data_IF_610690829752
#
_entry.id   IF_610690829752
#
_cell.length_a   1.000
_cell.length_b   1.000
_cell.length_c   1.000
_cell.angle_alpha   90.00
_cell.angle_beta   90.00
_cell.angle_gamma   90.00
#
_symmetry.space_group_name_H-M   'P 1'
#
loop_
_entity.id
_entity.type
_entity.pdbx_description
1 polymer ?
#
# COMPACT_ATOMS: atom_id res chain seq x y z
N UNK A 1 12.97 -22.60 37.92
CA UNK A 1 13.92 -21.41 37.53
C UNK A 1 12.68 -21.04 36.36
N UNK A 2 12.03 -20.06 36.69
CA UNK A 2 10.85 -19.83 35.57
C UNK A 2 12.07 -18.63 34.29
N UNK A 3 12.07 -19.37 33.33
CA UNK A 3 12.77 -19.01 32.24
C UNK A 3 12.30 -17.48 31.55
N UNK A 4 12.89 -16.53 31.90
CA UNK A 4 12.59 -15.28 31.15
C UNK A 4 12.29 -15.42 29.95
N UNK A 5 11.35 -15.07 29.48
CA UNK A 5 10.60 -14.86 27.45
C UNK A 5 11.58 -13.89 27.21
N UNK A 6 12.61 -13.66 26.61
CA UNK A 6 12.92 -13.29 25.82
C UNK A 6 12.44 -12.23 24.64
N UNK A 7 11.49 -11.26 24.97
CA UNK A 7 11.09 -10.72 24.10
C UNK A 7 11.21 -9.03 23.54
N UNK A 8 12.72 -8.75 24.09
CA UNK A 8 13.20 -7.72 23.94
C UNK A 8 14.52 -7.35 22.60
N UNK A 9 15.27 -8.09 23.26
CA UNK A 9 16.38 -8.44 22.58
C UNK A 9 16.00 -7.96 20.55
N UNK A 10 15.29 -9.13 19.78
CA UNK A 10 14.52 -8.59 18.80
C UNK A 10 14.25 -7.09 18.43
N UNK A 11 13.53 -6.03 19.70
CA UNK A 11 13.23 -4.98 19.35
C UNK A 11 15.20 -4.67 19.34
N UNK A 12 15.71 -4.41 19.97
CA UNK A 12 17.10 -3.28 19.56
C UNK A 12 17.99 -3.82 19.12
N UNK A 13 18.01 -5.30 18.01
CA UNK A 13 18.35 -5.45 17.31
C UNK A 13 17.46 -4.65 15.76
N UNK A 14 16.35 -4.74 15.71
CA UNK A 14 15.53 -3.68 14.83
C UNK A 14 15.96 -2.43 14.84
N UNK A 15 16.16 -1.76 16.35
CA UNK A 15 16.59 -0.61 16.25
C UNK A 15 18.82 -0.18 16.08
N UNK A 16 19.45 -1.25 16.03
CA UNK A 16 20.89 -1.33 15.82
C UNK A 16 21.33 -0.21 14.41
N UNK A 17 20.34 -0.60 13.33
CA UNK A 17 20.41 -0.28 11.67
C UNK A 17 20.40 1.37 12.05
N UNK A 18 18.96 1.95 12.77
CA UNK A 18 18.89 3.31 12.88
C UNK A 18 19.98 3.80 13.78
N UNK A 19 20.39 3.41 14.21
CA UNK A 19 21.84 4.13 14.57
C UNK A 19 21.11 5.70 15.99
N UNK A 20 20.07 5.63 16.21
CA UNK A 20 19.36 6.37 17.27
C UNK A 20 20.58 6.82 18.06
N UNK A 21 20.68 8.26 18.49
CA UNK A 21 21.80 9.04 19.18
C UNK A 21 21.34 8.77 20.70
N UNK A 22 19.60 8.78 20.98
CA UNK A 22 19.18 8.54 22.43
C UNK A 22 17.26 8.02 21.75
N UNK A 23 16.94 7.35 22.92
CA UNK A 23 16.99 6.78 24.00
C UNK A 23 18.16 5.72 24.29
N UNK A 24 18.46 5.03 24.95
CA UNK A 24 19.30 4.21 24.89
C UNK A 24 18.23 2.74 25.09
N UNK A 25 18.25 1.81 24.26
CA UNK A 25 17.23 0.56 24.18
C UNK A 25 17.77 -0.66 25.10
N UNK A 26 17.50 -0.22 26.70
CA UNK A 26 18.06 -1.41 27.44
C UNK A 26 17.56 -2.39 27.52
N UNK A 27 17.81 -3.53 28.21
CA UNK A 27 16.63 -4.58 28.34
C UNK A 27 15.52 -4.00 29.68
N UNK A 28 15.98 -3.75 30.90
CA UNK A 28 15.55 -2.56 31.83
C UNK A 28 14.07 -1.99 31.49
N UNK A 29 14.26 -1.01 30.24
CA UNK A 29 13.52 -0.26 29.82
C UNK A 29 12.44 -1.37 28.98
N UNK A 30 12.77 -2.20 27.85
CA UNK A 30 12.04 -2.92 27.35
C UNK A 30 10.99 -3.51 27.49
N UNK A 31 11.42 -4.00 29.10
CA UNK A 31 10.66 -5.07 29.69
C UNK A 31 9.30 -4.43 30.08
N UNK A 32 9.37 -3.18 30.75
CA UNK A 32 7.83 -2.24 31.23
C UNK A 32 8.24 -0.96 30.70
N UNK A 33 8.10 -0.52 29.38
CA UNK A 33 8.53 0.54 28.48
C UNK A 33 7.05 1.83 29.12
N UNK A 34 7.94 2.93 29.97
CA UNK A 34 7.31 4.04 30.20
C UNK A 34 6.89 5.06 28.85
N UNK A 35 5.93 5.67 28.99
CA UNK A 35 5.34 6.38 28.24
C UNK A 35 6.58 7.23 27.29
N UNK A 36 7.06 8.03 28.19
CA UNK A 36 8.34 8.95 27.57
C UNK A 36 9.46 8.43 26.76
N UNK A 37 9.91 6.85 27.20
CA UNK A 37 10.59 6.57 26.22
C UNK A 37 9.97 5.69 24.58
N UNK A 38 8.38 5.72 24.74
CA UNK A 38 8.15 5.54 23.58
C UNK A 38 8.48 6.83 22.55
N UNK A 39 7.88 7.79 23.51
CA UNK A 39 7.56 8.91 22.93
C UNK A 39 9.07 9.59 22.56
N UNK A 40 10.16 9.64 23.17
CA UNK A 40 11.72 9.89 22.76
C UNK A 40 12.00 8.99 21.87
N UNK A 41 12.03 7.78 21.78
CA UNK A 41 11.98 6.77 20.47
C UNK A 41 11.58 7.79 19.57
N UNK A 42 10.82 7.93 19.25
CA UNK A 42 9.79 8.27 18.07
C UNK A 42 10.16 9.64 17.66
N UNK A 43 10.49 10.43 18.44
CA UNK A 43 11.28 12.30 18.32
C UNK A 43 12.74 11.84 17.57
N UNK A 44 13.12 10.77 18.34
CA UNK A 44 14.14 10.62 17.60
C UNK A 44 14.69 9.85 16.27
N UNK A 45 13.53 9.42 16.03
CA UNK A 45 13.75 8.61 14.61
C UNK A 45 13.10 10.18 13.79
N UNK A 46 12.20 10.78 14.56
CA UNK A 46 11.49 12.10 13.40
C UNK A 46 12.78 13.26 13.42
N UNK A 47 13.39 13.49 14.51
CA UNK A 47 14.75 14.13 14.36
C UNK A 47 15.62 13.75 13.14
N UNK A 48 15.91 12.54 13.08
CA UNK A 48 16.94 11.85 11.91
C UNK A 48 16.23 11.43 10.70
N UNK A 49 15.32 10.73 10.48
CA UNK A 49 14.70 10.64 9.22
C UNK A 49 13.29 11.41 8.65
N UNK A 50 12.87 12.16 10.04
CA UNK A 50 11.72 13.22 9.75
C UNK A 50 10.46 12.08 9.03
N UNK A 51 10.54 10.92 9.32
CA UNK A 51 9.49 10.04 9.23
C UNK A 51 8.09 10.09 9.72
N UNK A 52 7.67 10.76 10.89
CA UNK A 52 6.51 10.73 11.20
C UNK A 52 5.94 11.43 11.70
N UNK A 53 6.43 12.94 11.53
CA UNK A 53 5.86 14.53 11.78
C UNK A 53 4.77 14.54 10.85
N UNK A 54 4.76 14.37 9.77
CA UNK A 54 2.87 14.63 9.55
C UNK A 54 2.06 13.65 9.53
N UNK A 55 2.50 12.48 10.28
CA UNK A 55 1.48 12.15 11.15
C UNK A 55 0.79 12.21 12.47
N UNK A 56 1.58 12.84 13.27
CA UNK A 56 1.72 13.31 14.75
C UNK A 56 1.55 14.55 14.82
N UNK A 57 0.16 15.19 15.10
CA UNK A 57 -0.37 16.35 15.53
C UNK A 57 0.52 17.43 15.95
N UNK A 58 0.64 18.27 15.73
CA UNK A 58 2.09 19.89 16.40
C UNK A 58 1.73 19.50 17.84
N UNK A 59 0.34 19.58 18.41
CA UNK A 59 -0.06 19.90 19.69
C UNK A 59 0.67 18.64 20.88
N UNK A 60 0.77 16.96 20.10
CA UNK A 60 1.62 16.05 20.63
C UNK A 60 2.75 15.63 20.09
N UNK A 61 3.31 16.37 19.38
CA UNK A 61 4.89 16.34 19.44
C UNK A 61 5.51 16.81 20.73
N UNK A 62 5.19 17.63 22.00
CA UNK A 62 6.05 17.79 22.43
C UNK A 62 5.89 17.23 23.82
N UNK A 63 6.53 16.14 24.27
CA UNK A 63 6.47 15.69 25.66
C UNK A 63 5.94 16.51 26.55
N UNK A 64 5.80 17.52 26.96
CA UNK A 64 5.35 18.02 28.18
C UNK A 64 3.89 18.22 28.21
N UNK A 65 3.26 18.77 26.68
CA UNK A 65 2.09 18.78 26.34
C UNK A 65 0.94 17.31 26.45
N UNK A 66 2.25 15.76 26.54
CA UNK A 66 1.13 15.10 26.41
C UNK A 66 1.19 14.52 27.92
N UNK A 67 0.67 15.12 29.19
CA UNK A 67 0.84 14.35 30.36
C UNK A 67 -0.54 13.62 30.54
N UNK A 68 -1.66 13.96 29.87
CA UNK A 68 -2.48 13.79 30.68
C UNK A 68 -2.80 12.22 29.71
N UNK A 69 -3.57 11.14 30.48
CA UNK A 69 -4.19 9.85 29.97
C UNK A 69 -4.48 9.41 28.69
N UNK A 70 -5.85 10.51 28.66
CA UNK A 70 -6.43 10.58 26.93
C UNK A 70 -5.37 10.91 25.93
N UNK A 71 -4.37 12.28 26.22
CA UNK A 71 -3.70 12.44 25.25
C UNK A 71 -2.16 11.33 25.15
N UNK A 72 -2.27 10.39 25.72
CA UNK A 72 -0.87 9.51 25.26
C UNK A 72 -1.64 8.19 25.13
N UNK A 73 -3.23 8.03 25.36
CA UNK A 73 -3.97 7.59 24.16
C UNK A 73 -4.01 7.92 22.75
N UNK A 74 -4.81 8.61 23.12
CA UNK A 74 -4.84 9.17 21.31
C UNK A 74 -3.29 9.26 20.60
N UNK A 75 -2.18 9.70 21.12
CA UNK A 75 -0.90 9.56 20.66
C UNK A 75 -0.36 8.13 20.32
N UNK A 76 -0.77 7.56 20.85
CA UNK A 76 -0.49 5.75 20.35
C UNK A 76 -1.48 5.54 19.66
N UNK A 77 -2.98 5.95 19.36
CA UNK A 77 -3.63 4.78 18.46
C UNK A 77 -3.36 5.69 17.28
N UNK A 78 -3.08 7.22 16.87
CA UNK A 78 -2.50 7.78 16.12
C UNK A 78 -1.50 7.06 15.27
N UNK A 79 -0.32 6.89 16.31
CA UNK A 79 0.75 5.82 15.25
C UNK A 79 0.43 4.53 15.53
N UNK A 80 -0.18 4.01 15.79
CA UNK A 80 -0.71 2.47 15.98
C UNK A 80 -1.30 2.22 14.48
N UNK A 81 -2.61 2.86 14.47
CA UNK A 81 -3.29 2.94 12.78
C UNK A 81 -2.48 3.13 11.62
N UNK A 82 -1.69 3.99 11.95
CA UNK A 82 -0.64 4.73 11.03
C UNK A 82 0.19 3.66 10.19
N UNK A 83 0.54 2.26 11.38
CA UNK A 83 1.50 1.45 11.19
C UNK A 83 0.65 0.39 10.28
N UNK A 84 -0.18 -0.03 10.99
CA UNK A 84 -1.38 -0.99 10.41
C UNK A 84 -1.56 -0.49 8.72
N UNK A 85 -2.00 0.99 8.97
CA UNK A 85 -2.25 1.18 7.67
C UNK A 85 -1.10 0.79 6.76
N UNK A 86 0.49 1.35 6.99
CA UNK A 86 1.58 1.39 6.06
C UNK A 86 2.42 0.24 5.95
N UNK A 87 2.24 -0.57 7.29
CA UNK A 87 2.38 -2.57 6.63
C UNK A 87 1.37 -3.03 6.04
N UNK A 88 0.28 -2.42 6.23
CA UNK A 88 -1.35 -3.41 6.12
C UNK A 88 -0.95 -4.91 7.09
N UNK A 89 -0.65 -4.86 8.12
CA UNK A 89 -0.68 -5.46 9.11
C UNK A 89 -1.56 -4.97 10.30
N UNK A 90 -2.72 -5.87 10.97
CA UNK A 90 -2.94 -5.81 12.10
C UNK A 90 -2.36 -5.99 13.45
N UNK A 91 -1.87 -4.92 14.13
CA UNK A 91 -1.11 -5.19 15.48
C UNK A 91 -2.00 -5.59 16.44
N UNK A 92 -2.28 -6.25 16.84
CA UNK A 92 -3.09 -6.68 18.08
C UNK A 92 -2.35 -6.27 19.55
N UNK A 93 -2.44 -4.60 19.35
CA UNK A 93 -2.23 -3.73 20.65
C UNK A 93 -3.11 -2.47 21.10
N UNK A 94 -3.63 -2.71 22.48
CA UNK A 94 -4.24 -1.79 22.85
C UNK A 94 -3.52 -0.63 23.46
N UNK A 95 -3.72 0.94 23.09
CA UNK A 95 -2.76 1.99 23.46
C UNK A 95 -2.64 2.08 24.88
N UNK A 96 -4.46 1.60 25.39
CA UNK A 96 -4.84 1.70 27.11
C UNK A 96 -3.69 0.87 28.03
N UNK A 97 -3.72 -0.44 27.04
CA UNK A 97 -2.51 -1.32 28.17
C UNK A 97 -1.40 -1.04 27.89
N UNK A 98 -0.41 -0.34 26.91
CA UNK A 98 0.89 0.11 26.77
C UNK A 98 0.54 1.72 27.87
N UNK A 99 -0.18 2.87 27.58
CA UNK A 99 -0.42 3.50 29.19
C UNK A 99 0.05 3.29 30.39
N UNK A 100 -1.17 2.10 30.72
CA UNK A 100 -0.32 1.12 32.21
C UNK A 100 0.68 0.20 32.04
N UNK A 101 1.16 0.05 31.57
CA UNK A 101 2.48 -0.88 31.62
C UNK A 101 2.86 -1.68 31.13
N UNK A 102 1.37 -2.57 30.93
CA UNK A 102 0.55 -4.00 30.87
C UNK A 102 0.91 -4.81 29.40
N UNK A 103 1.12 -5.87 29.22
CA UNK A 103 1.73 -6.38 28.07
C UNK A 103 2.99 -5.99 27.40
N UNK A 104 3.68 -6.28 27.81
CA UNK A 104 5.11 -5.54 27.62
C UNK A 104 5.64 -6.11 26.31
N UNK A 105 5.60 -7.45 26.03
CA UNK A 105 5.40 -8.47 24.57
C UNK A 105 4.72 -7.83 23.74
N UNK A 106 4.09 -7.68 23.48
CA UNK A 106 2.70 -6.65 22.50
C UNK A 106 3.41 -5.24 22.07
N UNK A 107 3.67 -4.65 23.55
CA UNK A 107 4.39 -3.24 23.11
C UNK A 107 5.74 -3.58 22.66
N UNK A 108 6.85 -4.21 22.97
CA UNK A 108 7.91 -4.39 21.91
C UNK A 108 7.84 -5.24 20.45
N UNK A 109 6.59 -5.41 19.78
CA UNK A 109 6.53 -6.11 18.50
C UNK A 109 6.05 -4.74 17.95
N UNK A 110 5.21 -4.13 19.08
CA UNK A 110 4.79 -2.42 18.30
C UNK A 110 5.93 -2.11 17.68
N UNK A 111 6.86 -1.69 18.52
CA UNK A 111 8.12 -1.18 18.86
C UNK A 111 9.13 -1.49 17.59
N UNK A 112 8.95 -2.91 17.09
CA UNK A 112 9.89 -3.76 15.83
C UNK A 112 8.89 -3.20 14.93
N UNK A 113 7.66 -3.10 15.01
CA UNK A 113 7.20 -2.78 13.45
C UNK A 113 7.29 -1.29 13.24
N UNK A 114 7.42 -0.30 14.05
CA UNK A 114 7.81 0.95 14.24
C UNK A 114 9.36 1.34 13.80
N UNK A 115 10.11 0.24 13.94
CA UNK A 115 11.34 0.46 13.92
C UNK A 115 11.57 0.00 12.36
N UNK A 116 11.15 -0.96 11.61
CA UNK A 116 10.76 -1.45 10.11
C UNK A 116 10.02 -0.38 9.19
N UNK A 117 8.92 0.11 10.10
CA UNK A 117 8.11 1.31 9.08
C UNK A 117 8.42 2.46 8.50
N UNK A 118 9.86 2.84 9.00
CA UNK A 118 10.94 4.16 9.19
C UNK A 118 11.33 3.75 7.59
N UNK A 119 11.47 3.59 6.85
CA UNK A 119 11.70 3.41 5.54
C UNK A 119 10.67 3.63 4.22
N UNK A 120 9.81 2.88 4.84
CA UNK A 120 8.34 3.57 4.25
C UNK A 120 7.27 4.73 4.46
N UNK A 121 7.21 4.85 5.77
CA UNK A 121 6.59 6.48 6.05
C UNK A 121 7.57 7.60 5.63
N UNK A 122 8.86 7.62 5.39
CA UNK A 122 9.57 8.71 4.43
C UNK A 122 9.22 8.58 2.81
N UNK A 123 8.47 7.53 2.43
CA UNK A 123 8.33 7.23 1.46
C UNK A 123 6.72 7.78 1.21
N UNK A 124 5.83 7.46 1.89
CA UNK A 124 5.07 7.76 1.92
C UNK A 124 4.35 9.14 2.27
N UNK A 125 5.29 10.23 3.35
CA UNK A 125 5.60 11.26 3.41
C UNK A 125 5.60 12.08 1.49
N UNK A 126 6.56 11.53 1.12
CA UNK A 126 7.15 12.05 -0.21
C UNK A 126 6.04 11.80 -0.92
N UNK A 127 5.56 10.79 -0.97
CA UNK A 127 4.27 10.55 -2.28
C UNK A 127 2.85 11.60 -1.92
N UNK A 128 2.52 11.89 -0.39
CA UNK A 128 1.74 12.90 0.14
C UNK A 128 2.44 14.45 -0.53
N UNK A 129 3.47 15.00 -0.31
CA UNK A 129 4.18 15.86 -0.51
C UNK A 129 3.92 16.20 -2.23
N UNK A 130 3.84 15.02 -3.47
CA UNK A 130 4.15 14.90 -4.61
C UNK A 130 2.73 15.24 -5.21
N UNK A 131 1.68 14.64 -4.01
CA UNK A 131 0.40 14.58 -4.84
C UNK A 131 -0.33 16.43 -4.10
N UNK A 132 0.57 16.90 -3.49
CA UNK A 132 -0.19 18.14 -3.02
C UNK A 132 -0.20 19.16 -4.10
N UNK A 133 -1.23 19.69 -4.75
CA UNK A 133 -1.40 20.72 -5.62
C UNK A 133 -0.58 21.76 -5.26
N UNK A 134 0.08 22.30 -6.12
CA UNK A 134 1.10 23.57 -5.77
C UNK A 134 0.14 24.78 -6.10
N UNK A 135 -0.80 25.59 -4.82
CA UNK A 135 -1.38 26.55 -4.67
C UNK A 135 0.03 27.43 -5.36
N UNK A 136 -0.34 27.93 -6.37
CA UNK A 136 0.15 28.88 -6.68
C UNK A 136 -0.37 30.87 -6.09
N UNK A 137 0.48 31.67 -5.54
CA UNK A 137 -0.24 32.47 -4.80
C UNK A 137 -0.74 33.40 -5.84
N UNK A 138 -1.75 33.98 -5.73
CA UNK A 138 -2.62 35.31 -6.01
C UNK A 138 -3.52 35.74 -5.42
N UNK A 139 -3.31 37.09 -4.13
CA UNK A 139 -4.22 37.21 -3.59
C UNK A 139 -5.16 38.46 -4.30
N UNK A 140 -6.55 38.64 -4.60
CA UNK A 140 -7.07 39.88 -4.36
C UNK A 140 -8.73 39.73 -4.76
N UNK A 141 -9.28 40.13 -3.91
CA UNK A 141 -10.80 40.21 -2.83
C UNK A 141 -12.02 40.70 -4.38
N UNK A 142 -12.81 40.18 -4.23
CA UNK A 142 -14.13 41.03 -3.94
C UNK A 142 -15.39 40.07 -4.10
N UNK A 143 -16.00 39.64 -2.86
CA UNK A 143 -17.44 40.24 -2.09
C UNK A 143 -18.31 39.45 -1.92
N UNK A 144 -18.74 38.69 -1.40
CA UNK A 144 -20.15 38.54 -0.63
C UNK A 144 -21.22 38.04 -0.95
N UNK A 145 -21.72 37.12 0.15
CA UNK A 145 -23.49 37.24 1.02
C UNK A 145 -23.52 36.06 1.38
N UNK A 146 -23.65 35.40 2.61
CA UNK A 146 -24.07 34.38 3.48
C UNK A 146 -25.98 34.50 3.63
N UNK A 147 -26.56 33.62 3.88
CA UNK A 147 -27.86 33.81 3.86
C UNK A 147 -28.66 34.02 5.06
N UNK A 148 -30.40 33.77 5.71
CA UNK A 148 -30.45 32.92 6.05
C UNK A 148 -31.73 32.29 6.23
N UNK A 149 -32.42 30.89 7.11
CA UNK A 149 -33.60 30.13 6.86
C UNK A 149 -35.18 31.25 7.09
N UNK A 150 -36.10 30.22 7.06
CA UNK A 150 -36.90 29.52 8.12
C UNK A 150 -38.45 29.50 8.12
N UNK A 151 -39.44 28.30 8.47
CA UNK A 151 -40.58 28.00 8.96
C UNK A 151 -41.79 28.10 7.42
N UNK A 152 -42.35 27.26 7.74
CA UNK A 152 -43.43 26.76 9.04
C UNK A 152 -44.25 25.12 8.57
N UNK A 153 -44.02 24.58 9.20
CA UNK A 153 -45.40 23.83 9.96
C UNK A 153 -46.77 23.82 9.18
N UNK A 154 -47.97 22.52 9.34
CA UNK A 154 -48.01 21.50 9.85
C UNK A 154 -48.96 20.65 9.40
N UNK A 155 -49.49 19.04 9.44
CA UNK A 155 -50.70 18.25 8.88
C UNK A 155 -52.02 18.98 10.00
N UNK A 156 -53.00 18.21 10.11
CA UNK A 156 -53.07 16.43 10.16
C UNK A 156 -54.38 16.02 9.15
N UNK A 157 -54.30 14.63 9.27
CA UNK A 157 -55.49 13.57 9.54
C UNK A 157 -56.12 12.87 8.23
N UNK A 158 -56.06 11.18 8.53
CA UNK A 158 -56.30 10.28 7.40
C UNK A 158 -57.91 10.05 7.30
N UNK A 159 -57.97 9.17 6.52
CA UNK A 159 -59.11 7.86 5.99
C UNK A 159 -59.49 7.37 4.87
N UNK A 160 -59.22 6.34 4.75
CA UNK A 160 -59.62 5.14 4.07
C UNK A 160 -59.78 5.22 2.07
N UNK A 161 -59.20 4.17 1.99
CA UNK A 161 -60.25 3.50 0.62
C UNK A 161 -58.90 3.21 -0.65
N UNK A 162 -58.96 1.71 -0.83
CA UNK A 162 -59.25 0.93 -2.02
C UNK A 162 -57.74 1.25 -3.12
N UNK A 163 -57.53 0.03 -3.14
CA UNK A 163 -56.74 -0.57 -4.88
C UNK A 163 -57.76 -0.42 -5.86
N UNK A 164 -57.61 -0.27 -6.79
CA UNK A 164 -57.67 -1.32 -8.23
C UNK A 164 -56.63 -1.23 -9.28
N UNK A 165 -56.39 -1.71 -10.18
CA UNK A 165 -55.84 -3.13 -10.34
C UNK A 165 -54.90 -3.08 -11.32
N UNK A 166 -53.89 -3.86 -11.34
CA UNK A 166 -52.71 -4.28 -12.33
C UNK A 166 -53.16 -4.64 -13.42
N UNK A 167 -53.22 -4.24 -14.74
CA UNK A 167 -53.35 -4.49 -16.20
C UNK A 167 -53.14 -3.31 -16.89
N UNK A 168 -52.13 -3.09 -17.42
CA UNK A 168 -51.71 -2.41 -18.98
C UNK A 168 -49.95 -2.25 -18.40
N UNK A 169 -49.13 -3.27 -18.80
CA UNK A 169 -47.72 -3.38 -18.80
C UNK A 169 -47.54 -4.07 -20.03
N UNK A 170 -47.26 -4.11 -21.27
CA UNK A 170 -47.16 -4.96 -22.34
C UNK A 170 -45.93 -5.69 -22.33
N UNK A 171 -46.95 -7.20 -22.45
CA UNK A 171 -46.32 -8.56 -22.07
C UNK A 171 -45.46 -8.66 -23.89
N UNK A 172 -43.99 -8.33 -23.39
CA UNK A 172 -43.06 -8.48 -24.27
C UNK A 172 -42.67 -9.85 -23.77
N UNK A 173 -43.03 -11.31 -24.32
CA UNK A 173 -42.59 -12.35 -23.98
C UNK A 173 -40.70 -12.65 -24.19
N UNK A 174 -40.03 -12.44 -22.99
CA UNK A 174 -38.94 -12.22 -23.33
C UNK A 174 -38.23 -14.08 -23.28
N UNK A 175 -37.45 -13.97 -24.13
CA UNK A 175 -37.05 -15.88 -24.40
C UNK A 175 -35.98 -16.15 -23.28
N UNK A 176 -36.41 -16.58 -22.10
CA UNK A 176 -35.58 -16.97 -21.07
C UNK A 176 -34.58 -17.60 -21.74
N UNK A 177 -34.42 -18.77 -22.86
CA UNK A 177 -33.28 -19.24 -23.39
C UNK A 177 -32.15 -18.41 -23.73
N UNK A 178 -32.43 -16.93 -24.23
CA UNK A 178 -31.17 -16.29 -24.85
C UNK A 178 -30.44 -15.49 -23.35
N UNK A 179 -30.84 -15.06 -22.61
CA UNK A 179 -30.62 -14.79 -21.34
C UNK A 179 -29.48 -15.85 -20.44
N UNK A 180 -29.92 -17.18 -20.46
CA UNK A 180 -28.72 -18.19 -20.10
C UNK A 180 -27.85 -18.55 -21.52
N UNK A 181 -28.15 -18.22 -22.51
CA UNK A 181 -26.83 -18.33 -23.32
C UNK A 181 -26.02 -17.43 -23.77
N UNK A 182 -26.69 -16.29 -23.27
CA UNK A 182 -25.56 -14.89 -22.65
C UNK A 182 -25.15 -14.87 -21.81
N UNK A 183 -25.32 -15.48 -20.37
CA UNK A 183 -24.81 -15.26 -19.13
C UNK A 183 -23.75 -16.43 -19.79
N UNK A 184 -23.65 -18.10 -20.32
CA UNK A 184 -22.87 -18.83 -20.62
C UNK A 184 -21.64 -18.41 -21.12
N UNK A 185 -21.95 -17.39 -21.91
CA UNK A 185 -20.73 -16.99 -23.56
C UNK A 185 -20.32 -16.00 -22.71
N UNK A 186 -20.76 -15.49 -21.78
CA UNK A 186 -19.75 -14.42 -20.53
C UNK A 186 -18.79 -14.45 -19.77
N UNK A 187 -19.34 -15.93 -19.28
CA UNK A 187 -18.68 -16.74 -18.25
C UNK A 187 -17.29 -17.61 -18.80
N UNK A 188 -18.18 -17.96 -20.25
CA UNK A 188 -16.66 -19.00 -21.13
C UNK A 188 -15.74 -17.61 -21.37
N UNK A 189 -15.89 -16.59 -21.61
CA UNK A 189 -14.87 -15.93 -21.99
C UNK A 189 -13.95 -15.20 -20.83
N UNK A 190 -14.80 -15.25 -19.71
CA UNK A 190 -13.81 -14.94 -18.41
C UNK A 190 -12.93 -15.82 -18.45
N UNK A 191 -13.89 -16.82 -18.35
CA UNK A 191 -13.06 -17.94 -18.45
C UNK A 191 -11.40 -18.38 -18.89
N UNK A 192 -11.64 -18.06 -20.16
CA UNK A 192 -10.66 -18.38 -21.11
C UNK A 192 -9.55 -16.83 -21.26
N UNK A 193 -9.74 -15.86 -20.73
CA UNK A 193 -8.88 -14.80 -20.44
C UNK A 193 -7.94 -15.61 -18.97
N UNK A 194 -9.02 -16.33 -17.60
CA UNK A 194 -8.23 -16.26 -16.75
C UNK A 194 -7.36 -17.38 -17.42
N UNK A 195 -7.64 -18.55 -17.90
CA UNK A 195 -6.93 -19.36 -18.78
C UNK A 195 -5.65 -18.71 -19.20
N UNK A 196 -5.53 -17.83 -19.81
CA UNK A 196 -4.46 -16.97 -21.01
C UNK A 196 -4.05 -16.28 -19.31
N UNK A 197 -4.43 -15.60 -18.52
CA UNK A 197 -3.41 -14.97 -17.58
C UNK A 197 -2.48 -15.70 -16.72
N UNK A 198 -3.25 -17.41 -15.71
CA UNK A 198 -2.32 -18.28 -15.71
C UNK A 198 -0.84 -19.04 -16.58
N UNK A 199 -1.51 -18.94 -17.90
CA UNK A 199 -0.34 -19.32 -18.90
C UNK A 199 0.61 -18.17 -19.10
N UNK A 200 0.54 -16.92 -19.21
CA UNK A 200 1.59 -15.60 -19.21
C UNK A 200 1.89 -15.72 -17.51
N UNK A 201 1.82 -16.45 -16.62
CA UNK A 201 2.37 -16.28 -15.02
C UNK A 201 3.53 -17.44 -15.39
N UNK A 202 3.26 -19.05 -15.87
CA UNK A 202 3.78 -19.95 -16.41
C UNK A 202 5.10 -19.79 -17.31
N UNK A 203 5.12 -18.63 -17.86
CA UNK A 203 6.20 -18.57 -19.10
C UNK A 203 7.78 -17.78 -18.42
N UNK A 204 7.49 -17.60 -17.13
CA UNK A 204 8.74 -16.72 -16.56
C UNK A 204 8.64 -15.83 -17.37
N UNK A 205 8.32 -14.94 -18.08
CA UNK A 205 7.90 -13.52 -18.88
C UNK A 205 7.81 -13.18 -17.32
N UNK A 206 8.81 -12.46 -16.63
CA UNK A 206 8.96 -11.79 -15.66
C UNK A 206 8.50 -10.58 -15.66
N UNK A 207 6.79 -10.31 -16.26
CA UNK A 207 6.29 -9.06 -15.89
C UNK A 207 5.67 -9.45 -14.43
N UNK A 208 6.28 -9.28 -13.26
CA UNK A 208 6.18 -9.44 -12.00
C UNK A 208 4.72 -7.68 -12.09
N UNK A 209 3.89 -8.23 -12.39
CA UNK A 209 3.01 -6.68 -12.05
C UNK A 209 3.26 -6.73 -10.58
N UNK A 210 3.11 -7.38 -9.79
CA UNK A 210 3.18 -7.46 -8.50
C UNK A 210 4.46 -6.89 -7.71
N UNK A 211 5.59 -7.13 -8.17
CA UNK A 211 7.17 -7.00 -7.60
C UNK A 211 7.21 -5.94 -7.45
N UNK A 212 7.34 -4.43 -6.22
CA UNK A 212 7.66 -3.79 -5.97
C UNK A 212 9.47 -3.89 -6.25
N UNK A 213 9.82 -3.32 -7.90
CA UNK A 213 11.64 -3.30 -7.86
C UNK A 213 11.44 -2.09 -7.43
N UNK A 214 12.62 -2.29 -6.62
CA UNK A 214 13.40 -1.14 -5.94
C UNK A 214 13.76 -0.11 -7.02
N UNK A 215 13.14 1.21 -7.70
CA UNK A 215 13.65 1.94 -8.55
C UNK A 215 14.96 2.49 -8.16
N UNK A 216 15.51 3.22 -6.98
CA UNK A 216 16.91 2.93 -6.71
C UNK A 216 17.96 2.19 -7.23
N UNK A 217 17.66 0.93 -6.65
CA UNK A 217 18.41 -0.35 -7.32
C UNK A 217 18.71 -0.54 -8.38
N UNK A 218 17.49 -0.54 -9.31
CA UNK A 218 17.46 -0.50 -11.39
C UNK A 218 18.11 0.90 -11.54
N UNK A 219 17.86 2.04 -10.73
CA UNK A 219 18.25 3.10 -11.69
C UNK A 219 20.04 3.01 -11.34
N UNK A 220 20.30 2.45 -10.03
CA UNK A 220 22.17 2.51 -10.40
C UNK A 220 22.02 1.08 -11.20
N UNK A 221 21.29 0.45 -11.72
CA UNK A 221 22.11 -0.93 -12.47
C UNK A 221 22.05 -0.33 -13.45
N UNK A 222 21.03 0.83 -14.03
CA UNK A 222 21.09 1.64 -15.29
C UNK A 222 22.43 2.75 -15.47
N UNK A 223 22.49 3.05 -14.11
CA UNK A 223 23.54 4.28 -14.07
C UNK A 223 24.84 3.36 -14.26
N UNK A 224 24.81 2.40 -13.61
CA UNK A 224 26.65 1.45 -14.08
C UNK A 224 26.28 0.73 -15.01
N UNK A 225 25.54 0.52 -15.64
CA UNK A 225 25.50 -0.02 -17.48
C UNK A 225 25.93 1.10 -18.26
N UNK A 226 25.18 1.99 -18.16
CA UNK A 226 25.57 3.40 -18.95
C UNK A 226 26.99 3.73 -18.62
N UNK A 227 27.52 3.73 -17.51
CA UNK A 227 28.78 4.29 -17.16
C UNK A 227 30.04 3.54 -17.82
N UNK A 228 28.95 2.22 -18.07
CA UNK A 228 30.12 0.67 -18.71
C UNK A 228 30.11 0.77 -20.15
N UNK A 229 29.20 1.70 -20.59
CA UNK A 229 29.04 1.51 -22.02
C UNK A 229 29.59 3.03 -22.99
N UNK A 230 29.64 4.16 -21.67
CA UNK A 230 29.88 5.55 -22.18
C UNK A 230 31.96 4.92 -21.93
N UNK A 231 32.59 4.28 -21.32
CA UNK A 231 33.91 4.19 -21.33
C UNK A 231 34.47 2.51 -21.94
N UNK A 232 34.93 3.27 -23.21
CA UNK A 232 35.59 1.69 -24.01
C UNK A 232 36.79 1.44 -23.73
N UNK A 233 36.81 1.51 -23.02
CA UNK A 233 38.31 1.32 -22.09
C UNK A 233 38.09 -0.49 -21.23
N UNK A 234 37.58 -0.76 -21.50
CA UNK A 234 38.43 -2.55 -21.36
C UNK A 234 37.91 -3.07 -22.62
N UNK A 235 39.62 -2.97 -23.06
CA UNK A 235 39.41 -4.47 -24.33
C UNK A 235 38.38 -5.73 -23.53
N UNK A 236 37.62 -6.01 -24.09
CA UNK A 236 36.75 -7.12 -23.91
C UNK A 236 37.37 -7.69 -24.74
N UNK A 237 38.70 -8.54 -24.33
CA UNK A 237 38.76 -10.19 -25.24
C UNK A 237 37.68 -10.37 -25.59
N UNK A 238 37.09 -10.61 -26.96
CA UNK A 238 35.45 -11.46 -26.96
C UNK A 238 35.88 -12.83 -26.26
N UNK A 239 34.77 -12.66 -25.63
CA UNK A 239 34.72 -13.67 -24.68
C UNK A 239 34.27 -14.95 -25.57
N UNK A 240 35.27 -15.81 -25.41
CA UNK A 240 35.23 -17.11 -26.46
C UNK A 240 34.72 -17.92 -25.96
N UNK A 241 33.23 -17.58 -25.82
CA UNK A 241 32.34 -18.31 -25.84
C UNK A 241 32.14 -19.21 -26.69
N UNK A 242 32.02 -20.76 -26.46
CA UNK A 242 32.60 -21.56 -27.57
C UNK A 242 30.85 -21.43 -28.33
N UNK A 243 30.98 -21.35 -29.87
CA UNK A 243 30.42 -21.03 -31.05
C UNK A 243 28.95 -21.34 -30.63
N UNK A 244 28.88 -22.99 -30.04
CA UNK A 244 27.71 -23.83 -30.02
C UNK A 244 27.09 -22.98 -28.76
N UNK A 245 27.76 -22.49 -27.83
CA UNK A 245 27.36 -21.73 -26.58
C UNK A 245 26.30 -20.35 -26.82
N UNK A 246 26.85 -20.13 -28.12
CA UNK A 246 26.20 -18.62 -28.60
C UNK A 246 25.15 -18.91 -29.33
N UNK A 247 25.05 -20.01 -30.10
CA UNK A 247 24.37 -21.07 -31.24
C UNK A 247 23.24 -21.23 -30.30
N UNK A 248 23.23 -21.87 -29.03
CA UNK A 248 22.31 -22.24 -28.43
C UNK A 248 21.77 -21.06 -27.02
N UNK A 249 22.33 -19.65 -27.22
CA UNK A 249 21.99 -18.58 -26.44
C UNK A 249 20.74 -18.10 -27.75
N UNK A 250 21.35 -17.87 -29.07
CA UNK A 250 20.84 -17.47 -29.65
C UNK A 250 19.16 -18.31 -30.13
N UNK A 251 19.61 -19.44 -30.32
CA UNK A 251 18.45 -20.39 -30.50
C UNK A 251 17.17 -20.02 -29.16
N UNK A 252 17.74 -20.05 -28.01
CA UNK A 252 16.92 -20.13 -27.18
C UNK A 252 16.06 -18.79 -26.94
N UNK A 253 16.76 -17.64 -27.53
CA UNK A 253 16.07 -16.23 -28.01
C UNK A 253 14.82 -16.33 -29.16
N UNK A 254 15.63 -17.01 -30.28
CA UNK A 254 14.80 -17.03 -31.31
C UNK A 254 13.08 -17.80 -30.58
N UNK A 255 13.35 -18.70 -30.06
CA UNK A 255 12.23 -19.05 -29.17
C UNK A 255 11.42 -18.53 -28.28
N UNK A 256 11.88 -17.86 -27.05
CA UNK A 256 11.44 -16.79 -26.61
C UNK A 256 10.59 -15.45 -27.39
N UNK A 257 11.48 -15.20 -28.45
CA UNK A 257 10.66 -14.20 -29.38
C UNK A 257 9.03 -15.06 -29.85
N UNK A 258 9.43 -16.26 -30.56
CA UNK A 258 8.26 -16.72 -31.09
C UNK A 258 7.32 -17.27 -29.85
N UNK A 259 7.54 -17.20 -28.95
CA UNK A 259 6.59 -17.06 -27.82
C UNK A 259 6.05 -16.42 -27.54
N UNK A 260 6.30 -14.88 -27.77
CA UNK A 260 6.18 -13.80 -27.19
C UNK A 260 5.18 -13.42 -28.42
N UNK A 261 5.24 -14.15 -29.87
CA UNK A 261 4.39 -13.40 -30.62
C UNK A 261 3.11 -14.17 -30.87
N UNK A 262 3.69 -15.53 -30.35
CA UNK A 262 1.98 -16.38 -30.62
C UNK A 262 1.47 -16.02 -28.73
N UNK A 263 1.74 -15.35 -27.74
CA UNK A 263 1.06 -14.62 -26.88
C UNK A 263 0.51 -13.62 -27.64
N UNK A 264 1.15 -12.30 -27.80
CA UNK A 264 0.32 -11.39 -28.82
C UNK A 264 -0.69 -11.86 -29.34
N UNK A 265 -0.74 -13.18 -30.08
CA UNK A 265 -2.09 -13.04 -30.86
C UNK A 265 -3.25 -13.72 -30.00
N UNK A 266 -2.39 -14.84 -28.97
CA UNK A 266 -4.00 -15.63 -27.96
C UNK A 266 -4.66 -13.70 -27.33
N UNK A 267 -3.33 -12.96 -27.42
CA UNK A 267 -4.13 -11.57 -26.31
C UNK A 267 -5.19 -10.71 -27.57
N UNK A 268 -5.00 -10.58 -28.41
CA UNK A 268 -6.01 -9.64 -29.70
C UNK A 268 -6.98 -10.90 -29.51
N UNK A 269 -7.01 -12.01 -29.86
CA UNK A 269 -8.26 -12.65 -29.52
C UNK A 269 -8.80 -13.09 -28.33
N UNK A 270 -8.16 -12.51 -27.34
CA UNK A 270 -9.17 -12.55 -26.15
C UNK A 270 -9.68 -11.23 -26.02
N UNK A 271 -9.23 -10.02 -26.52
CA UNK A 271 -9.70 -8.91 -26.54
C UNK A 271 -10.54 -8.66 -27.51
N UNK A 272 -10.55 -9.37 -28.93
CA UNK A 272 -11.69 -9.53 -29.48
C UNK A 272 -13.45 -9.77 -29.29
N UNK A 273 -13.14 -10.98 -28.41
CA UNK A 273 -13.89 -12.09 -27.74
C UNK A 273 -14.55 -11.15 -26.70
N UNK A 274 -13.84 -10.33 -26.08
CA UNK A 274 -14.46 -9.52 -24.91
C UNK A 274 -15.32 -8.09 -25.48
N UNK A 275 -14.61 -8.04 -26.44
CA UNK A 275 -15.25 -6.34 -27.17
C UNK A 275 -16.45 -7.33 -27.55
N UNK A 276 -16.43 -8.06 -28.54
CA UNK A 276 -17.90 -8.76 -28.87
C UNK A 276 -18.84 -8.64 -27.93
N UNK A 277 -18.77 -9.32 -26.45
CA UNK A 277 -19.73 -8.98 -25.87
C UNK A 277 -20.08 -8.49 -24.65
N UNK A 278 -19.04 -6.94 -25.02
CA UNK A 278 -19.86 -5.64 -24.37
C UNK A 278 -20.44 -4.56 -25.15
N UNK A 279 -19.89 -4.91 -26.61
CA UNK A 279 -20.81 -4.24 -27.69
C UNK A 279 -22.29 -4.68 -27.71
#
# INVERSE_FOLDING_TARGET
MSGEVDFWSATIAAYQPLQLTSPELSPKLLKRPPFRFIHDIVYSIDARFAAYDHVIPAELRDSAQVDTKEKKIEYLTILINYINKLMKVDLDVNPKKIVSGNEPEKTNIFLQYLAAAVGYAQQDKAALAASAPKQKSAASASTSLSPPAASSLTGPAQTSGSLPPASSLCRKKSSLVDDAARRSSHLSALDEAAKFNRKLSSYSLNLSLSEQRDVRTEGQSIVRMWKALSNPQVETEPSRMPQETLETAIKRQIETIKMMQELLSENHRVIEKLESLVT
#
